data_IF_601206628904
#
_entry.id   IF_601206628904
#
_cell.length_a   1.000
_cell.length_b   1.000
_cell.length_c   1.000
_cell.angle_alpha   90.00
_cell.angle_beta   90.00
_cell.angle_gamma   90.00
#
_symmetry.space_group_name_H-M   'P 1'
#
loop_
_entity.id
_entity.type
_entity.pdbx_description
1 polymer ?
#
# COMPACT_ATOMS: atom_id res chain seq x y z
N UNK A 1 3.81 23.63 -10.09
CA UNK A 1 4.08 21.83 -10.79
C UNK A 1 2.81 21.17 -11.06
N UNK A 2 3.33 20.37 -11.80
CA UNK A 2 1.96 19.42 -12.60
C UNK A 2 1.79 18.65 -11.37
N UNK A 3 0.77 18.77 -10.33
CA UNK A 3 0.24 17.81 -9.22
C UNK A 3 -0.43 16.88 -10.53
N UNK A 4 -0.01 15.98 -10.14
CA UNK A 4 -1.18 14.54 -10.52
C UNK A 4 -2.30 14.42 -9.98
N UNK A 5 -3.56 14.16 -10.68
CA UNK A 5 -4.28 14.97 -9.37
C UNK A 5 -4.72 13.46 -8.66
N UNK A 6 -5.25 14.07 -7.50
CA UNK A 6 -5.30 13.11 -6.41
C UNK A 6 -6.31 11.76 -6.38
N UNK A 7 -6.96 12.28 -7.31
CA UNK A 7 -7.88 11.46 -8.18
C UNK A 7 -7.64 10.04 -9.14
N UNK A 8 -6.22 10.55 -9.55
CA UNK A 8 -5.74 9.30 -10.57
C UNK A 8 -4.78 8.34 -9.67
N UNK A 9 -4.18 8.91 -8.76
CA UNK A 9 -3.62 8.07 -7.50
C UNK A 9 -4.44 6.80 -6.98
N UNK A 10 -5.77 7.23 -6.48
CA UNK A 10 -6.20 6.31 -5.92
C UNK A 10 -6.58 4.86 -7.08
N UNK A 11 -6.40 5.10 -8.62
CA UNK A 11 -6.60 4.03 -9.08
C UNK A 11 -5.31 2.89 -9.19
N UNK A 12 -4.40 3.47 -8.01
CA UNK A 12 -3.12 2.69 -7.92
C UNK A 12 -3.46 1.71 -6.76
N UNK A 13 -4.44 1.69 -5.72
CA UNK A 13 -5.00 1.10 -5.02
C UNK A 13 -5.99 -0.14 -5.29
N UNK A 14 -5.59 -0.89 -4.89
CA UNK A 14 -7.05 -2.01 -4.82
C UNK A 14 -8.11 -1.85 -4.22
N UNK A 15 -8.93 -0.99 -4.21
CA UNK A 15 -10.18 -1.31 -3.38
C UNK A 15 -11.34 -2.98 -2.81
N UNK A 16 -11.08 -2.76 -1.45
CA UNK A 16 -11.22 -3.98 -1.06
C UNK A 16 -10.17 -4.90 -0.94
N UNK A 17 -8.99 -4.21 -1.66
CA UNK A 17 -7.73 -5.24 -0.72
C UNK A 17 -7.31 -4.84 0.72
N UNK A 18 -7.99 -4.14 1.26
CA UNK A 18 -7.51 -4.24 2.87
C UNK A 18 -7.83 -5.28 3.48
N UNK A 19 -6.91 -6.09 4.38
CA UNK A 19 -7.54 -7.11 5.48
C UNK A 19 -6.65 -6.60 6.19
N UNK A 20 -7.44 -7.51 7.55
CA UNK A 20 -6.90 -7.30 8.95
C UNK A 20 -5.84 -8.87 8.98
N UNK A 21 -4.71 -8.86 9.43
CA UNK A 21 -3.63 -10.03 9.73
C UNK A 21 -3.47 -10.03 10.82
N UNK A 22 -3.20 -11.61 11.25
CA UNK A 22 -3.07 -12.37 12.99
C UNK A 22 -1.69 -10.78 13.29
N UNK A 23 -0.85 -9.95 12.92
CA UNK A 23 0.20 -9.24 12.85
C UNK A 23 -0.51 -7.65 13.03
N UNK A 24 -1.36 -7.37 12.25
CA UNK A 24 -1.64 -5.88 11.64
C UNK A 24 -2.66 -6.20 10.90
N UNK A 25 -2.40 -5.82 9.57
CA UNK A 25 -3.36 -5.64 8.19
C UNK A 25 -2.38 -5.34 6.97
N UNK A 26 -2.99 -5.70 5.91
CA UNK A 26 -2.31 -6.17 4.61
C UNK A 26 -3.58 -5.50 3.68
N UNK A 27 -2.81 -4.64 2.64
CA UNK A 27 -3.68 -4.16 1.21
C UNK A 27 -2.36 -4.36 0.04
N UNK A 28 -2.78 -4.41 -0.94
CA UNK A 28 -2.77 -4.29 -2.16
C UNK A 28 -2.20 -2.86 -3.28
N UNK A 29 -2.03 -2.92 -3.68
CA UNK A 29 -1.62 -1.96 -4.78
C UNK A 29 -1.46 -2.42 -6.26
N UNK A 30 -2.08 -2.33 -7.06
CA UNK A 30 -2.50 -2.13 -8.46
C UNK A 30 -2.00 -1.07 -9.33
N UNK A 31 -0.75 -1.09 -9.87
CA UNK A 31 -0.04 -0.49 -11.06
C UNK A 31 -1.38 0.19 -12.11
N UNK A 32 -2.14 1.02 -12.12
CA UNK A 32 -3.19 0.98 -13.76
C UNK A 32 -2.63 1.97 -14.25
N UNK A 33 -1.59 2.79 -14.27
CA UNK A 33 -1.23 3.94 -14.78
C UNK A 33 -0.18 3.98 -15.83
N UNK A 34 1.20 3.48 -15.19
CA UNK A 34 2.42 3.61 -16.01
C UNK A 34 3.04 2.85 -15.15
N UNK A 35 4.07 2.13 -15.96
CA UNK A 35 5.19 1.59 -15.61
C UNK A 35 6.54 2.42 -15.14
N UNK A 36 6.44 2.08 -13.27
CA UNK A 36 7.29 2.97 -12.82
C UNK A 36 8.47 1.72 -11.91
N UNK A 37 9.27 2.77 -11.37
CA UNK A 37 10.59 2.13 -10.34
C UNK A 37 9.89 2.63 -9.15
N UNK A 38 9.79 2.20 -8.08
CA UNK A 38 9.83 2.27 -6.65
C UNK A 38 11.54 2.47 -6.00
N UNK A 39 11.32 3.55 -5.84
CA UNK A 39 13.10 3.84 -4.87
C UNK A 39 13.19 4.13 -3.49
N UNK A 40 11.76 4.21 -3.31
CA UNK A 40 11.56 4.35 -1.69
C UNK A 40 10.47 4.50 -1.33
N UNK A 41 10.07 4.16 0.03
CA UNK A 41 8.86 3.35 0.73
C UNK A 41 9.06 4.14 1.84
N UNK A 42 7.94 5.32 1.99
CA UNK A 42 7.95 6.50 2.77
C UNK A 42 7.14 5.60 4.44
N UNK A 43 6.25 6.13 5.12
CA UNK A 43 5.53 6.10 5.95
C UNK A 43 4.33 6.27 5.71
N UNK A 44 3.07 4.82 5.99
CA UNK A 44 2.34 4.83 5.55
C UNK A 44 1.22 5.27 7.24
N UNK A 45 0.32 6.55 6.60
CA UNK A 45 -0.65 6.67 7.83
C UNK A 45 -2.09 6.10 7.65
N UNK A 46 -2.46 5.29 8.49
CA UNK A 46 -3.99 4.66 8.59
C UNK A 46 -4.59 5.58 9.73
N UNK A 47 -5.82 6.32 9.74
CA UNK A 47 -6.98 6.38 10.07
C UNK A 47 -5.89 7.70 10.98
N UNK A 48 -5.24 8.48 10.93
CA UNK A 48 -4.18 9.17 11.27
C UNK A 48 -3.36 8.55 12.44
N UNK A 49 -3.46 6.98 12.29
CA UNK A 49 -1.89 6.38 12.81
C UNK A 49 -0.95 5.91 11.84
N UNK A 50 0.44 6.90 12.44
CA UNK A 50 1.66 6.39 11.25
C UNK A 50 2.21 5.40 11.58
N UNK A 51 2.56 4.43 10.49
CA UNK A 51 3.43 3.62 10.60
C UNK A 51 4.93 3.64 9.33
N UNK A 52 5.67 3.64 10.23
CA UNK A 52 7.18 3.75 9.69
C UNK A 52 7.54 2.72 8.80
N UNK A 53 8.52 2.71 7.30
CA UNK A 53 9.09 1.37 6.68
C UNK A 53 9.48 0.25 7.37
N UNK A 54 10.08 0.24 8.58
CA UNK A 54 10.21 -0.47 9.38
C UNK A 54 9.26 -1.26 9.62
N UNK A 55 7.89 -0.91 9.85
CA UNK A 55 6.86 -2.03 10.29
C UNK A 55 6.21 -2.54 8.83
N UNK A 56 6.77 -2.13 7.92
CA UNK A 56 5.91 -1.97 6.51
C UNK A 56 6.84 -3.40 5.60
N UNK A 57 6.21 -4.65 5.29
CA UNK A 57 6.79 -5.36 4.40
C UNK A 57 5.85 -5.40 2.91
N UNK A 58 6.87 -5.07 2.19
CA UNK A 58 6.39 -5.13 1.18
C UNK A 58 6.18 -6.72 -0.04
N UNK A 59 5.55 -7.22 -0.47
CA UNK A 59 5.26 -8.61 -0.97
C UNK A 59 5.28 -8.35 -2.30
N UNK A 60 5.89 -9.29 -3.20
CA UNK A 60 5.44 -8.75 -4.93
C UNK A 60 6.06 -10.19 -5.37
N UNK A 61 4.58 -10.82 -5.83
CA UNK A 61 5.26 -12.32 -6.00
C UNK A 61 5.06 -13.39 -5.04
N UNK A 62 6.23 -13.92 -5.10
CA UNK A 62 6.58 -14.89 -4.24
C UNK A 62 8.05 -13.87 -3.10
N UNK A 63 8.30 -12.99 -3.27
CA UNK A 63 9.59 -12.05 -2.40
C UNK A 63 8.68 -11.04 -1.84
N UNK A 64 9.24 -11.21 -0.29
CA UNK A 64 9.16 -10.07 0.09
C UNK A 64 10.15 -9.45 0.76
N UNK A 65 9.81 -8.34 0.99
CA UNK A 65 10.82 -7.49 1.56
C UNK A 65 10.85 -6.31 2.22
N UNK A 66 11.21 -5.77 3.68
CA UNK A 66 10.86 -4.56 4.11
C UNK A 66 10.91 -3.39 3.68
N UNK A 67 10.32 -2.41 3.43
CA UNK A 67 9.92 -1.12 2.87
C UNK A 67 10.94 -0.34 2.57
N UNK A 68 11.70 -0.27 4.07
CA UNK A 68 12.87 0.55 4.07
C UNK A 68 14.22 0.13 3.74
N UNK A 69 14.35 -1.21 3.02
CA UNK A 69 15.16 -1.59 1.85
C UNK A 69 14.86 -1.11 0.71
N UNK A 70 13.70 -0.66 0.52
CA UNK A 70 13.53 -0.34 -0.57
C UNK A 70 13.96 1.12 -1.34
N UNK A 71 15.14 0.93 -1.91
CA UNK A 71 16.30 2.34 -1.96
C UNK A 71 16.70 2.48 -3.94
N UNK A 72 17.35 3.54 -4.07
CA UNK A 72 17.51 3.92 -5.79
C UNK A 72 18.88 2.79 -5.77
N UNK A 73 19.58 1.91 -4.90
CA UNK A 73 20.18 0.80 -4.88
C UNK A 73 19.48 -0.77 -4.88
N UNK A 74 18.26 -0.66 -4.47
CA UNK A 74 17.41 -1.67 -4.45
C UNK A 74 16.25 -1.44 -4.99
N UNK A 75 16.11 -0.93 -6.20
CA UNK A 75 14.71 -0.71 -6.83
C UNK A 75 13.30 -1.57 -6.63
N UNK A 76 12.47 -1.60 -6.68
CA UNK A 76 11.49 -2.42 -6.63
C UNK A 76 10.68 -2.10 -8.20
N UNK A 77 10.36 -2.98 -8.96
CA UNK A 77 10.10 -2.64 -10.07
C UNK A 77 8.27 -2.40 -10.04
N UNK A 78 7.47 -1.90 -10.96
CA UNK A 78 6.50 -1.73 -10.65
C UNK A 78 5.75 -1.44 -12.05
N UNK A 79 5.57 -2.44 -12.49
CA UNK A 79 5.08 -2.59 -14.01
C UNK A 79 3.75 -2.10 -13.91
N UNK A 80 3.20 -2.06 -15.19
CA UNK A 80 1.67 -1.58 -14.98
C UNK A 80 0.92 -2.94 -15.23
N UNK A 81 0.16 -3.64 -14.60
CA UNK A 81 -0.87 -4.41 -13.97
C UNK A 81 0.05 -5.01 -13.06
N UNK A 82 1.22 -4.34 -12.61
CA UNK A 82 2.04 -5.48 -11.72
C UNK A 82 1.36 -4.88 -10.21
N UNK A 83 1.14 -5.68 -9.53
CA UNK A 83 0.32 -6.14 -8.18
C UNK A 83 1.71 -6.54 -7.10
N UNK A 84 1.23 -5.56 -5.98
CA UNK A 84 2.52 -4.96 -4.69
C UNK A 84 1.43 -5.59 -4.05
N UNK A 85 1.69 -6.09 -2.93
CA UNK A 85 0.74 -6.45 -1.40
C UNK A 85 1.84 -6.00 -0.01
N UNK A 86 1.49 -4.69 0.16
CA UNK A 86 1.71 -4.07 1.69
C UNK A 86 1.04 -4.46 2.75
N UNK A 87 2.13 -5.16 3.53
CA UNK A 87 1.59 -5.51 4.55
C UNK A 87 2.23 -4.86 5.90
N UNK A 88 1.21 -4.01 6.47
CA UNK A 88 1.98 -3.25 7.59
C UNK A 88 1.48 -4.50 9.22
N UNK A 89 2.93 -4.37 10.06
CA UNK A 89 2.84 -5.34 11.36
C UNK A 89 2.78 -3.85 12.56
N UNK A 90 1.47 -4.28 12.73
CA UNK A 90 1.11 -3.37 13.99
C UNK A 90 0.09 -3.88 14.51
N UNK A 91 -0.99 -2.62 15.09
CA UNK A 91 -2.25 -2.99 15.78
C UNK A 91 -3.17 -3.33 15.01
N UNK A 92 -4.57 -4.61 14.65
CA UNK A 92 -4.99 -4.63 13.73
C UNK A 92 -6.30 -3.52 13.94
N UNK A 93 -6.82 -3.30 12.29
CA UNK A 93 -7.53 -2.24 11.96
C UNK A 93 -9.21 -2.39 12.70
N UNK A 94 -9.69 -1.58 13.36
CA UNK A 94 -11.35 -1.79 13.96
C UNK A 94 -12.09 -2.15 12.42
N UNK A 95 -13.31 -2.85 12.56
CA UNK A 95 -13.92 -3.20 11.22
C UNK A 95 -14.43 -1.44 11.08
N UNK A 96 -14.64 -0.91 9.36
CA UNK A 96 -15.17 0.21 9.06
C UNK A 96 -14.48 1.15 7.60
N UNK A 97 -14.47 2.08 7.53
CA UNK A 97 -13.95 2.85 6.98
C UNK A 97 -12.54 3.55 7.39
N UNK A 98 -11.44 3.28 7.05
CA UNK A 98 -10.03 3.59 6.72
C UNK A 98 -9.54 4.10 5.94
N UNK A 99 -8.63 5.42 6.59
CA UNK A 99 -8.47 6.32 5.42
C UNK A 99 -6.54 6.11 4.94
N UNK A 100 -5.96 5.55 4.25
CA UNK A 100 -4.93 5.06 4.24
C UNK A 100 -4.27 5.84 3.31
N UNK A 101 -2.93 6.37 4.09
CA UNK A 101 -2.06 7.58 3.29
C UNK A 101 -0.77 6.95 2.94
N UNK A 102 -0.57 6.32 1.70
CA UNK A 102 0.87 5.66 1.35
C UNK A 102 2.00 7.11 0.58
N UNK A 103 2.99 6.94 1.26
CA UNK A 103 3.95 7.93 0.61
C UNK A 103 5.36 7.05 -0.07
N UNK A 104 5.37 7.12 -1.29
CA UNK A 104 6.13 6.32 -2.16
C UNK A 104 6.71 7.48 -2.83
N UNK A 105 8.19 7.03 -3.39
CA UNK A 105 8.80 7.56 -4.61
C UNK A 105 9.65 6.70 -5.71
N UNK A 106 9.44 7.26 -6.96
CA UNK A 106 9.07 6.32 -7.95
C UNK A 106 10.49 7.33 -8.89
N UNK A 107 11.34 6.56 -8.95
CA UNK A 107 12.18 6.90 -9.96
C UNK A 107 12.18 8.19 -11.29
N UNK A 108 10.89 7.78 -11.60
CA UNK A 108 10.30 8.45 -12.99
C UNK A 108 9.57 9.47 -12.71
N UNK A 109 8.82 9.53 -12.00
CA UNK A 109 7.63 10.60 -11.12
C UNK A 109 8.18 11.66 -10.22
N UNK A 110 9.19 10.91 -9.21
CA UNK A 110 9.35 11.35 -7.86
C UNK A 110 8.53 10.89 -6.56
N UNK A 111 8.66 12.10 -5.72
CA UNK A 111 7.55 11.97 -4.65
C UNK A 111 6.27 11.78 -4.81
N UNK A 112 5.46 10.82 -4.44
CA UNK A 112 4.16 10.29 -4.84
C UNK A 112 3.07 10.21 -3.39
N UNK A 113 2.35 10.47 -3.20
CA UNK A 113 1.23 10.38 -1.94
C UNK A 113 -0.41 9.74 -2.48
N UNK A 114 -0.55 8.74 -2.36
CA UNK A 114 -1.35 8.07 -2.64
C UNK A 114 -2.60 8.03 -1.12
N UNK A 115 -3.43 9.14 -1.52
CA UNK A 115 -4.45 8.93 -0.65
C UNK A 115 -5.76 8.21 -1.03
N UNK A 116 -6.19 6.87 -0.45
CA UNK A 116 -7.43 6.07 -0.27
C UNK A 116 -8.19 6.32 0.64
N UNK A 117 -9.40 5.90 0.42
CA UNK A 117 -10.02 5.26 1.39
C UNK A 117 -10.84 3.95 1.13
N UNK A 118 -10.80 2.84 1.92
CA UNK A 118 -10.91 1.96 1.85
C UNK A 118 -12.19 0.96 3.14
N UNK A 119 -13.04 0.36 2.93
CA UNK A 119 -13.74 -0.59 3.70
C UNK A 119 -13.17 -1.89 4.72
N UNK A 120 -12.60 -1.86 5.61
CA UNK A 120 -12.55 -3.23 6.29
C UNK A 120 -13.60 -4.31 6.63
N UNK A 121 -14.20 -4.50 5.42
CA UNK A 121 -15.27 -5.16 6.17
C UNK A 121 -15.00 -6.52 7.25
N UNK A 122 -15.63 -6.67 8.46
CA UNK A 122 -15.08 -8.14 9.04
C UNK A 122 -16.04 -9.02 7.93
N UNK A 123 -15.02 -10.02 7.60
CA UNK A 123 -15.37 -11.07 6.96
C UNK A 123 -15.71 -12.20 8.23
N UNK A 124 -17.40 -11.82 8.59
CA UNK A 124 -17.89 -12.67 9.39
C UNK A 124 -18.09 -13.58 8.41
N UNK A 125 -17.59 -15.09 9.50
CA UNK A 125 -17.12 -16.34 9.05
C UNK A 125 -18.64 -16.89 8.46
N UNK A 126 -18.96 -16.80 7.28
CA UNK A 126 -19.90 -17.11 6.15
C UNK A 126 -19.95 -18.63 7.18
N UNK A 127 -21.26 -18.75 8.01
CA UNK A 127 -22.69 -19.45 8.09
C UNK A 127 -21.89 -21.06 8.12
N UNK A 128 -21.91 -21.66 9.03
CA UNK A 128 -22.34 -22.89 9.17
C UNK A 128 -23.58 -22.90 9.65
N UNK A 129 -23.97 -23.74 8.29
CA UNK A 129 -24.93 -24.37 8.29
C UNK A 129 -24.95 -25.64 7.29
#
# INVERSE_FOLDING_TARGET
MPELPAGMLRRLYQKGSLRNTEDGFEFALLNTLAPGTVIGLGPIEVDGQMFPPEQITVVVGRSERAAHRVSAQGPLAFPVNGRILLRVTGEPLAPGRHTLVINAQLKEVGPLQIQVEDLLTVDDPADGY
#
